data_IF_612041770722
#
_entry.id   IF_612041770722
#
_cell.length_a   1.000
_cell.length_b   1.000
_cell.length_c   1.000
_cell.angle_alpha   90.00
_cell.angle_beta   90.00
_cell.angle_gamma   90.00
#
_symmetry.space_group_name_H-M   'P 1'
#
loop_
_entity.id
_entity.type
_entity.pdbx_description
1 polymer ?
#
# COMPACT_ATOMS: atom_id res chain seq x y z
N UNK A 1 0.21 -16.65 8.92
CA UNK A 1 0.22 -15.46 8.14
C UNK A 1 -0.21 -16.52 6.44
N UNK A 2 -1.03 -15.87 6.05
CA UNK A 2 -1.02 -16.15 4.04
C UNK A 2 -0.14 -15.72 3.34
N UNK A 3 -0.31 -16.65 2.10
CA UNK A 3 1.00 -16.44 1.33
C UNK A 3 0.64 -14.84 0.59
N UNK A 4 1.41 -13.90 0.25
CA UNK A 4 1.70 -12.45 -0.31
C UNK A 4 1.74 -13.36 -1.90
N UNK A 5 0.78 -13.26 -2.94
CA UNK A 5 0.68 -13.66 -4.38
C UNK A 5 0.50 -11.87 -5.02
N UNK A 6 0.42 -11.10 -4.71
CA UNK A 6 0.07 -9.91 -5.53
C UNK A 6 1.17 -9.34 -5.83
N UNK A 7 1.44 -8.20 -6.61
CA UNK A 7 2.43 -7.25 -6.88
C UNK A 7 4.16 -7.90 -7.05
N UNK A 8 3.69 -9.32 -7.89
CA UNK A 8 5.08 -9.80 -7.61
C UNK A 8 5.95 -10.12 -8.61
N UNK A 9 5.42 -9.67 -10.24
CA UNK A 9 6.12 -9.94 -11.14
C UNK A 9 5.96 -8.33 -12.02
N UNK A 10 7.17 -8.20 -12.51
CA UNK A 10 6.90 -6.34 -12.88
C UNK A 10 6.09 -6.24 -14.55
N UNK A 11 6.30 -7.49 -15.06
CA UNK A 11 5.41 -7.81 -16.43
C UNK A 11 4.14 -7.84 -16.36
N UNK A 12 3.87 -8.10 -15.11
CA UNK A 12 2.10 -7.64 -15.03
C UNK A 12 1.79 -6.07 -14.63
N UNK A 13 0.33 -5.81 -14.90
CA UNK A 13 0.20 -4.50 -14.85
C UNK A 13 -1.27 -4.68 -13.10
N UNK A 14 -0.48 -5.23 -12.67
CA UNK A 14 -0.97 -5.14 -11.11
C UNK A 14 -1.89 -4.00 -10.87
N UNK A 15 -2.59 -3.78 -10.18
CA UNK A 15 -3.29 -2.46 -10.03
C UNK A 15 -2.44 -2.15 -8.72
N UNK A 16 -2.49 -0.92 -8.31
CA UNK A 16 -1.35 -0.15 -7.13
C UNK A 16 -2.72 0.06 -6.42
N UNK A 17 -3.63 0.90 -6.59
CA UNK A 17 -4.68 1.76 -5.97
C UNK A 17 -5.49 2.25 -6.96
N UNK A 18 -6.94 2.39 -6.65
CA UNK A 18 -7.69 1.69 -5.82
C UNK A 18 -7.38 0.14 -6.08
N UNK A 19 -7.44 -0.79 -4.44
CA UNK A 19 -7.55 -2.35 -5.04
C UNK A 19 -8.11 -2.69 -3.77
N UNK A 20 -7.98 -2.60 -2.44
CA UNK A 20 -8.48 -3.29 -1.18
C UNK A 20 -9.03 -1.80 -0.80
N UNK A 21 -9.76 -2.35 0.43
CA UNK A 21 -10.33 -1.55 1.36
C UNK A 21 -11.64 -0.10 0.81
N UNK A 22 -11.76 0.70 1.57
CA UNK A 22 -12.39 1.91 0.83
C UNK A 22 -11.66 3.14 0.08
N UNK A 23 -12.51 3.62 -0.35
CA UNK A 23 -12.14 5.15 -1.29
C UNK A 23 -12.73 6.01 -0.49
N UNK A 24 -12.76 7.44 0.08
CA UNK A 24 -13.13 8.35 0.41
C UNK A 24 -14.14 9.11 -0.97
N UNK A 25 -13.46 9.08 -2.02
CA UNK A 25 -13.44 9.57 -3.03
C UNK A 25 -14.41 8.89 -4.16
N UNK A 26 -15.92 9.45 -4.48
CA UNK A 26 -16.90 8.51 -5.71
C UNK A 26 -15.73 8.05 -7.00
N UNK A 27 -15.16 8.89 -7.05
CA UNK A 27 -14.31 9.46 -8.51
C UNK A 27 -12.56 9.29 -8.00
N UNK A 28 -12.33 8.02 -7.23
CA UNK A 28 -10.83 8.12 -6.54
C UNK A 28 -9.49 7.60 -8.09
N UNK A 29 -8.26 8.45 -8.19
CA UNK A 29 -7.68 7.90 -9.26
C UNK A 29 -7.47 7.37 -9.68
N UNK A 30 -6.78 5.96 -10.49
CA UNK A 30 -6.75 4.65 -10.91
C UNK A 30 -5.21 4.69 -11.49
N UNK A 31 -4.82 3.83 -10.90
CA UNK A 31 -3.04 3.38 -11.03
C UNK A 31 -2.45 1.94 -10.86
N UNK A 32 -1.58 1.40 -11.50
CA UNK A 32 -1.30 -0.10 -11.71
C UNK A 32 0.40 0.10 -12.27
N UNK A 33 1.39 -0.84 -11.94
CA UNK A 33 2.14 -1.18 -12.19
C UNK A 33 2.31 -0.68 -14.03
N UNK A 34 3.56 0.32 -14.29
CA UNK A 34 3.81 -0.14 -15.71
C UNK A 34 4.58 -1.77 -15.83
N UNK A 35 4.09 -1.84 -17.46
CA UNK A 35 4.68 -2.85 -18.12
C UNK A 35 5.88 -2.73 -19.11
N UNK A 36 7.38 -3.37 -19.10
CA UNK A 36 7.95 -2.97 -19.91
C UNK A 36 7.82 -3.17 -21.24
N UNK A 37 7.42 -2.58 -22.48
CA UNK A 37 7.30 -2.79 -23.74
C UNK A 37 5.93 -2.73 -23.97
N UNK A 38 4.62 -2.39 -22.83
CA UNK A 38 3.49 -2.04 -23.36
C UNK A 38 3.27 -0.33 -23.70
N UNK A 39 2.89 -0.34 -25.23
CA UNK A 39 2.28 1.03 -25.25
C UNK A 39 0.66 1.20 -25.06
N UNK A 40 0.21 0.60 -24.41
CA UNK A 40 -1.39 1.16 -24.23
C UNK A 40 -2.22 -0.18 -23.48
N UNK A 41 -3.07 0.26 -22.12
CA UNK A 41 -3.58 -0.37 -21.33
C UNK A 41 -4.93 0.02 -21.65
N UNK A 42 -5.86 -1.20 -21.39
CA UNK A 42 -6.93 -1.14 -21.65
C UNK A 42 -7.90 -1.53 -19.95
N UNK A 43 -8.43 -0.63 -19.72
CA UNK A 43 -8.94 -0.41 -18.22
C UNK A 43 -10.00 -0.48 -18.21
N UNK A 44 -10.74 -1.28 -17.47
CA UNK A 44 -11.99 -1.57 -17.14
C UNK A 44 -12.57 -1.76 -15.63
N UNK A 45 -13.40 -1.20 -15.32
CA UNK A 45 -13.78 -0.97 -13.41
C UNK A 45 -15.11 -1.86 -13.90
N UNK A 46 -14.88 -3.07 -12.83
CA UNK A 46 -16.11 -4.22 -12.79
C UNK A 46 -16.58 -4.42 -11.36
N UNK A 47 -17.88 -4.72 -11.56
CA UNK A 47 -18.53 -5.38 -10.61
C UNK A 47 -18.98 -6.82 -10.60
N UNK A 48 -19.72 -7.49 -9.29
CA UNK A 48 -20.09 -8.77 -9.61
C UNK A 48 -21.22 -9.07 -10.55
N UNK A 49 -21.43 -8.43 -11.14
CA UNK A 49 -22.69 -8.15 -12.00
C UNK A 49 -21.84 -8.07 -14.01
N UNK A 50 -20.52 -7.86 -13.98
CA UNK A 50 -19.47 -7.75 -15.13
C UNK A 50 -19.01 -6.63 -15.27
N UNK A 51 -18.28 -5.66 -16.19
CA UNK A 51 -18.01 -4.59 -16.12
C UNK A 51 -19.01 -3.74 -16.61
N UNK A 52 -18.70 -2.74 -15.96
CA UNK A 52 -19.33 -1.23 -15.81
C UNK A 52 -19.24 0.10 -16.89
N UNK A 53 -17.72 0.02 -17.43
CA UNK A 53 -17.03 0.45 -18.28
C UNK A 53 -15.48 -0.15 -18.64
N UNK A 54 -15.14 0.69 -19.95
CA UNK A 54 -13.32 0.20 -20.14
C UNK A 54 -13.32 1.58 -20.96
N UNK A 55 -11.74 1.93 -21.14
CA UNK A 55 -11.48 2.61 -21.73
C UNK A 55 -10.09 2.46 -22.40
N UNK A 56 -9.52 3.35 -23.05
CA UNK A 56 -7.53 2.60 -23.48
C UNK A 56 -6.93 3.94 -23.11
N UNK A 57 -5.88 3.92 -22.67
CA UNK A 57 -4.62 5.15 -21.99
C UNK A 57 -3.31 4.12 -22.03
N UNK A 58 -2.24 5.44 -22.62
CA UNK A 58 -0.64 4.99 -22.47
C UNK A 58 -0.42 5.59 -20.78
N UNK A 59 -1.14 5.82 -20.11
CA UNK A 59 -0.76 6.28 -18.91
C UNK A 59 -0.64 5.08 -17.99
N UNK A 60 -0.25 5.26 -16.59
CA UNK A 60 -0.07 4.25 -15.57
C UNK A 60 -1.02 4.96 -14.40
N UNK A 61 -1.55 5.87 -14.73
CA UNK A 61 -1.81 6.55 -13.76
C UNK A 61 -2.92 7.73 -14.70
N UNK A 62 -4.72 7.84 -13.95
CA UNK A 62 -5.60 8.25 -14.40
C UNK A 62 -6.12 8.71 -13.59
N UNK A 63 -6.85 10.09 -13.93
CA UNK A 63 -8.27 10.29 -12.80
C UNK A 63 -9.32 9.47 -13.20
N UNK A 64 -10.54 9.59 -12.24
CA UNK A 64 -11.57 8.83 -12.49
C UNK A 64 -12.14 9.24 -14.10
N UNK A 65 -12.37 8.71 -14.99
CA UNK A 65 -13.09 9.53 -16.04
C UNK A 65 -14.27 9.72 -15.84
N UNK A 66 -14.37 11.32 -16.27
CA UNK A 66 -15.51 12.15 -15.92
C UNK A 66 -16.97 11.55 -16.72
N UNK A 67 -16.96 11.26 -17.78
CA UNK A 67 -18.04 10.80 -18.49
C UNK A 67 -18.30 9.84 -18.13
N UNK A 68 -18.08 8.76 -17.11
CA UNK A 68 -18.39 7.64 -16.28
C UNK A 68 -19.42 7.39 -14.70
N UNK A 69 -19.86 7.07 -15.06
CA UNK A 69 -20.84 6.75 -13.70
C UNK A 69 -19.92 6.65 -12.59
N UNK A 70 -20.09 7.74 -11.35
CA UNK A 70 -19.43 7.88 -10.44
C UNK A 70 -19.35 6.13 -9.59
N UNK A 71 -18.80 5.37 -8.61
CA UNK A 71 -18.60 4.89 -7.39
C UNK A 71 -20.48 5.14 -6.99
N UNK A 72 -20.85 3.54 -6.90
CA UNK A 72 -21.93 3.67 -5.61
C UNK A 72 -21.81 2.53 -4.25
N UNK A 73 -22.84 3.32 -3.71
CA UNK A 73 -22.55 3.09 -2.18
C UNK A 73 -22.82 1.49 -1.79
N UNK A 74 -22.49 0.90 -1.44
CA UNK A 74 -22.92 -0.40 -1.03
C UNK A 74 -21.95 -1.74 -1.95
N UNK A 75 -21.35 -1.22 -3.39
CA UNK A 75 -20.95 -2.16 -4.44
C UNK A 75 -19.78 -2.54 -3.88
N UNK A 76 -19.35 -3.27 -4.43
CA UNK A 76 -17.84 -3.89 -4.37
C UNK A 76 -17.09 -3.99 -6.18
N UNK A 77 -15.91 -3.37 -6.12
CA UNK A 77 -15.16 -2.99 -7.56
C UNK A 77 -14.24 -3.85 -7.24
N UNK A 78 -13.81 -4.11 -8.83
CA UNK A 78 -12.57 -4.80 -9.16
C UNK A 78 -12.10 -3.58 -10.15
N UNK A 79 -10.81 -3.49 -10.39
CA UNK A 79 -10.54 -2.58 -10.92
C UNK A 79 -9.65 -3.52 -12.42
N UNK A 80 -9.69 -3.39 -13.12
CA UNK A 80 -8.75 -5.06 -14.26
C UNK A 80 -8.06 -4.01 -15.60
N UNK A 81 -6.66 -4.19 -15.57
CA UNK A 81 -6.04 -3.86 -16.32
C UNK A 81 -5.33 -4.72 -17.61
N UNK A 82 -5.23 -4.38 -18.40
CA UNK A 82 -5.03 -5.52 -19.56
C UNK A 82 -3.81 -4.85 -20.39
N UNK A 83 -2.59 -5.21 -20.72
CA UNK A 83 -1.91 -4.35 -21.81
C UNK A 83 -2.35 -5.00 -23.36
N UNK A 84 -1.74 -4.29 -24.25
CA UNK A 84 -1.65 -4.78 -25.69
C UNK A 84 -1.15 -5.99 -25.78
N UNK A 85 -0.14 -6.42 -25.34
CA UNK A 85 0.65 -7.73 -25.23
C UNK A 85 0.17 -8.89 -24.37
N UNK A 86 -1.40 -8.60 -24.37
CA UNK A 86 -2.09 -9.78 -23.42
C UNK A 86 -1.84 -10.00 -21.75
N UNK A 87 -1.16 -9.32 -21.20
CA UNK A 87 -0.61 -9.58 -19.92
C UNK A 87 -2.05 -8.80 -18.97
N UNK A 88 -2.45 -9.26 -18.08
CA UNK A 88 -3.42 -8.86 -16.98
C UNK A 88 -3.17 -8.59 -15.54
N UNK A 89 -3.40 -7.75 -15.05
CA UNK A 89 -3.55 -7.72 -13.35
C UNK A 89 -4.46 -8.40 -12.66
N UNK A 90 -5.20 -9.69 -13.83
CA UNK A 90 -5.41 -10.86 -12.91
C UNK A 90 -4.71 -11.55 -12.76
N UNK A 91 -4.03 -11.82 -13.64
CA UNK A 91 -2.39 -12.94 -14.00
C UNK A 91 -1.59 -12.76 -12.05
N UNK A 92 -2.17 -11.88 -11.12
CA UNK A 92 -1.28 -11.32 -10.08
C UNK A 92 -2.21 -11.82 -8.82
N UNK A 93 -2.86 -12.54 -8.63
CA UNK A 93 -3.78 -13.47 -7.54
C UNK A 93 -3.09 -12.71 -6.43
N UNK A 94 -4.40 -12.60 -5.10
CA UNK A 94 -5.46 -12.82 -5.22
C UNK A 94 -6.07 -11.38 -5.67
N UNK A 95 -7.70 -11.75 -6.72
CA UNK A 95 -7.97 -10.38 -7.05
C UNK A 95 -8.67 -9.81 -5.58
N UNK A 96 -8.15 -8.75 -5.57
CA UNK A 96 -8.87 -7.77 -4.24
C UNK A 96 -10.12 -6.57 -4.99
N UNK A 97 -10.74 -6.38 -4.06
CA UNK A 97 -11.66 -5.66 -4.51
C UNK A 97 -11.85 -4.48 -2.77
N UNK A 98 -12.29 -3.17 -3.87
CA UNK A 98 -12.20 -2.00 -3.14
C UNK A 98 -14.14 -1.44 -3.10
N UNK A 99 -14.58 -0.41 -2.25
CA UNK A 99 -15.66 -0.16 -1.96
C UNK A 99 -15.46 1.72 -1.71
N UNK A 100 -16.83 2.16 -1.74
CA UNK A 100 -16.73 3.68 -1.52
C UNK A 100 -16.93 3.43 -0.20
N UNK A 101 -16.65 4.50 0.73
CA UNK A 101 -16.78 4.62 1.73
C UNK A 101 -18.15 6.04 2.07
N UNK A 102 -19.30 5.27 2.80
CA UNK A 102 -20.72 6.05 2.60
C UNK A 102 -21.04 5.91 4.05
N UNK A 103 -22.08 6.79 3.94
CA UNK A 103 -22.84 7.34 5.38
C UNK A 103 -22.47 7.82 6.74
N UNK A 104 -23.03 8.05 7.63
CA UNK A 104 -22.00 7.98 8.82
C UNK A 104 -20.98 8.01 9.13
N UNK A 105 -20.28 7.06 8.13
CA UNK A 105 -18.62 6.72 8.65
C UNK A 105 -17.72 7.60 7.60
N UNK A 106 -18.56 7.80 6.54
CA UNK A 106 -17.91 8.81 5.76
C UNK A 106 -17.89 10.20 6.09
N UNK A 107 -18.84 10.47 6.91
CA UNK A 107 -19.35 11.99 7.17
C UNK A 107 -17.93 12.05 8.65
N UNK A 108 -17.76 11.33 9.48
CA UNK A 108 -16.91 10.69 10.15
C UNK A 108 -15.53 10.81 9.75
N UNK A 109 -15.16 9.93 8.73
CA UNK A 109 -13.76 10.21 8.46
C UNK A 109 -13.51 11.63 7.99
N UNK A 110 -14.47 12.19 6.96
CA UNK A 110 -13.81 13.57 6.35
C UNK A 110 -13.65 15.01 7.66
N UNK A 111 -14.83 14.18 9.18
CA UNK A 111 -14.24 14.97 9.91
C UNK A 111 -13.16 14.47 10.45
N UNK A 112 -12.87 14.25 11.01
CA UNK A 112 -11.50 13.61 11.32
C UNK A 112 -10.38 14.01 10.75
N UNK A 113 -10.33 13.61 9.50
CA UNK A 113 -9.23 14.18 8.10
C UNK A 113 -9.56 15.41 8.63
N UNK A 114 -10.46 16.71 8.22
CA UNK A 114 -10.38 17.94 8.74
C UNK A 114 -9.97 18.14 9.79
N UNK A 115 -10.02 17.76 11.01
CA UNK A 115 -9.23 18.02 12.36
C UNK A 115 -8.07 17.94 12.39
N UNK A 116 -7.49 17.05 12.14
CA UNK A 116 -6.03 16.93 12.01
C UNK A 116 -5.77 17.89 10.49
N UNK A 117 -6.18 18.31 9.20
CA UNK A 117 -5.45 19.42 8.53
C UNK A 117 -5.54 20.48 8.69
N UNK A 118 -6.58 21.09 10.25
CA UNK A 118 -7.03 22.23 11.07
C UNK A 118 -6.04 22.54 11.90
N UNK A 119 -5.04 21.39 12.29
CA UNK A 119 -3.76 21.87 13.16
C UNK A 119 -2.92 22.50 12.67
N UNK A 120 -2.09 23.75 13.26
CA UNK A 120 -1.04 23.98 13.30
C UNK A 120 0.12 23.35 13.43
N UNK A 121 0.64 21.90 12.79
CA UNK A 121 1.58 21.80 12.60
C UNK A 121 2.62 21.26 11.53
N UNK A 122 3.53 20.65 11.03
CA UNK A 122 4.41 20.75 9.92
C UNK A 122 3.50 19.46 8.87
N UNK A 123 3.58 19.48 7.72
CA UNK A 123 2.74 18.41 6.42
C UNK A 123 2.88 17.36 7.14
N UNK A 124 4.39 17.01 6.88
CA UNK A 124 4.65 15.71 7.40
C UNK A 124 4.21 15.00 8.74
N UNK A 125 4.06 16.08 9.65
CA UNK A 125 3.44 15.68 11.59
C UNK A 125 1.92 15.26 11.00
N UNK A 126 1.42 16.12 10.26
CA UNK A 126 -0.16 15.78 10.38
C UNK A 126 -0.39 14.63 8.91
N UNK A 127 0.68 14.50 8.57
CA UNK A 127 0.74 13.21 7.67
C UNK A 127 0.73 11.87 7.98
N UNK A 128 1.62 11.64 9.26
CA UNK A 128 1.46 10.73 9.82
C UNK A 128 0.77 10.38 10.88
N UNK A 129 0.36 11.46 11.40
CA UNK A 129 -1.22 11.34 12.24
C UNK A 129 -2.31 11.07 11.13
N UNK A 130 -2.59 11.61 9.89
CA UNK A 130 -3.63 10.64 9.33
C UNK A 130 -3.05 8.63 8.90
N UNK A 131 -1.80 9.04 8.92
CA UNK A 131 -1.58 7.50 8.44
C UNK A 131 -1.79 6.23 9.56
N UNK A 132 -1.19 6.94 10.72
CA UNK A 132 -1.12 6.09 11.85
C UNK A 132 -2.26 5.80 12.78
N UNK A 133 -3.32 7.21 12.85
CA UNK A 133 -4.39 6.84 13.67
C UNK A 133 -6.01 6.78 12.60
N UNK A 134 -5.44 7.78 11.40
CA UNK A 134 -7.45 8.19 11.43
C UNK A 134 -7.70 7.20 10.24
N UNK A 135 -6.33 7.09 9.26
CA UNK A 135 -6.85 6.77 7.66
C UNK A 135 -7.56 4.66 7.98
N UNK A 136 -6.44 4.11 9.10
CA UNK A 136 -6.95 2.89 9.42
C UNK A 136 -8.32 2.60 10.27
N UNK A 137 -8.43 3.42 11.17
CA UNK A 137 -10.26 3.61 11.87
C UNK A 137 -10.93 3.40 10.24
N UNK A 138 -10.76 3.91 9.63
CA UNK A 138 -11.87 4.05 8.14
C UNK A 138 -11.31 3.18 6.88
N UNK A 139 -10.30 2.28 7.23
CA UNK A 139 -9.51 1.42 6.15
C UNK A 139 -9.39 2.26 4.54
N UNK A 140 -9.21 3.46 4.79
CA UNK A 140 -8.53 4.15 3.56
C UNK A 140 -6.87 4.15 2.98
N UNK A 141 -6.77 2.64 2.89
CA UNK A 141 -5.46 2.24 2.48
C UNK A 141 -4.71 2.99 1.29
N UNK A 142 -5.49 3.16 0.39
CA UNK A 142 -5.24 4.08 -0.63
C UNK A 142 -5.23 5.47 -0.58
N UNK A 143 -5.60 6.06 0.26
CA UNK A 143 -5.67 7.86 0.95
C UNK A 143 -4.24 7.99 2.08
N UNK A 144 -3.95 6.91 2.49
CA UNK A 144 -2.76 6.49 3.06
C UNK A 144 -1.36 6.62 2.64
N UNK A 145 -1.60 5.60 1.33
CA UNK A 145 -0.63 5.63 -0.02
C UNK A 145 0.07 6.98 -0.35
N UNK A 146 -1.02 7.14 -1.13
CA UNK A 146 -0.67 8.66 -1.90
C UNK A 146 -0.49 9.71 -0.57
N UNK A 147 -0.73 9.66 0.70
CA UNK A 147 -0.33 10.99 1.43
C UNK A 147 1.17 10.56 1.94
N UNK A 148 1.44 9.61 2.10
CA UNK A 148 3.11 9.47 1.95
C UNK A 148 3.77 9.30 1.00
N UNK A 149 3.44 8.74 -0.57
CA UNK A 149 4.27 9.66 -1.59
C UNK A 149 3.91 10.46 -2.17
N UNK A 150 3.09 11.13 -1.53
CA UNK A 150 2.71 12.96 -1.43
C UNK A 150 4.20 13.85 -0.85
N UNK A 151 4.74 13.01 0.77
CA UNK A 151 5.65 13.54 1.46
C UNK A 151 7.30 13.09 0.68
N UNK A 152 7.19 11.91 -0.13
CA UNK A 152 8.23 11.38 -0.81
C UNK A 152 8.46 12.46 -1.97
N UNK A 153 7.56 12.63 -2.82
CA UNK A 153 7.58 13.77 -3.89
C UNK A 153 7.94 15.21 -3.22
N UNK A 154 7.40 15.19 -2.57
CA UNK A 154 7.99 16.75 -1.66
C UNK A 154 9.25 16.81 -1.24
N UNK A 155 10.33 15.39 -1.10
CA UNK A 155 11.28 15.77 -0.23
C UNK A 155 11.70 15.27 1.10
N UNK A 156 10.36 14.83 1.48
CA UNK A 156 10.24 14.12 2.75
C UNK A 156 10.63 12.85 3.22
N UNK A 157 11.54 12.56 2.68
CA UNK A 157 11.67 10.89 2.63
C UNK A 157 12.50 10.16 3.77
N UNK A 158 12.11 10.11 4.78
CA UNK A 158 12.44 9.59 6.23
C UNK A 158 12.63 8.11 6.34
N UNK A 159 12.95 7.14 7.17
CA UNK A 159 13.10 5.67 7.29
C UNK A 159 12.12 5.27 7.61
N UNK A 160 10.99 6.29 8.57
CA UNK A 160 9.92 6.15 9.20
C UNK A 160 8.88 5.95 7.62
N UNK A 161 8.55 7.08 6.99
CA UNK A 161 7.54 7.36 6.02
C UNK A 161 7.62 6.39 4.89
N UNK A 162 9.47 5.92 4.69
CA UNK A 162 9.40 4.50 3.96
C UNK A 162 9.11 3.22 4.75
N UNK A 163 9.12 3.23 5.55
CA UNK A 163 8.74 2.30 6.49
C UNK A 163 7.06 1.72 6.29
N UNK A 164 6.35 3.15 6.32
CA UNK A 164 4.50 3.04 6.64
C UNK A 164 4.39 2.86 5.35
N UNK A 165 5.27 2.89 4.12
CA UNK A 165 4.93 2.81 2.71
C UNK A 165 5.15 1.38 2.35
N UNK A 166 5.83 0.79 2.88
CA UNK A 166 6.65 -1.02 2.94
C UNK A 166 5.34 -1.48 3.63
N UNK A 167 4.55 -1.29 5.01
CA UNK A 167 3.44 -1.86 5.45
C UNK A 167 2.59 -1.57 4.72
N UNK A 168 1.59 -0.51 4.27
CA UNK A 168 0.97 -0.02 3.54
C UNK A 168 0.75 -0.90 2.11
N UNK A 169 2.21 -1.16 1.35
CA UNK A 169 2.13 -2.02 0.22
C UNK A 169 1.91 -3.61 0.80
N UNK A 170 2.69 -3.99 1.44
CA UNK A 170 2.48 -5.10 2.33
C UNK A 170 0.69 -5.58 2.75
N UNK A 171 0.42 -4.90 3.02
CA UNK A 171 -1.14 -4.84 3.35
C UNK A 171 -1.84 -5.18 2.33
N UNK A 172 -1.74 -4.35 0.85
CA UNK A 172 -2.81 -4.42 -0.52
C UNK A 172 -1.61 -5.20 -0.95
N UNK A 173 -1.06 -6.14 -0.18
CA UNK A 173 -0.28 -7.71 -1.03
C UNK A 173 0.39 -6.84 -2.55
N UNK A 174 0.76 -5.53 -2.28
CA UNK A 174 2.42 -5.33 -3.40
C UNK A 174 3.28 -5.51 -3.06
N UNK A 175 3.96 -6.86 -3.46
CA UNK A 175 5.39 -7.47 -2.67
C UNK A 175 6.76 -6.55 -3.23
N UNK A 176 7.01 -6.50 -4.53
CA UNK A 176 7.56 -5.38 -5.05
C UNK A 176 8.21 -4.53 -4.72
N UNK A 177 7.09 -3.58 -4.04
CA UNK A 177 7.11 -1.73 -3.57
C UNK A 177 7.28 -1.81 -2.68
N UNK A 178 6.21 -2.88 -1.60
CA UNK A 178 6.71 -3.49 -0.19
C UNK A 178 8.20 -3.75 0.21
N UNK A 179 9.03 -4.55 -0.34
CA UNK A 179 10.23 -4.72 -0.70
C UNK A 179 11.02 -3.60 -0.82
N UNK A 180 10.76 -2.98 -1.69
CA UNK A 180 12.12 -1.63 -2.17
C UNK A 180 11.51 -0.52 -1.00
N UNK A 181 10.37 -0.17 -0.24
CA UNK A 181 10.11 0.60 0.52
C UNK A 181 10.94 0.42 1.68
N UNK A 182 10.76 -0.80 2.08
CA UNK A 182 11.78 -1.52 3.64
C UNK A 182 12.92 -1.85 2.98
N UNK A 183 13.76 -1.41 1.87
CA UNK A 183 14.86 -1.67 1.87
C UNK A 183 15.53 -0.39 1.57
N UNK A 184 14.43 0.93 1.33
CA UNK A 184 14.99 2.03 1.41
C UNK A 184 14.79 2.65 2.88
N UNK A 185 14.23 2.33 3.71
CA UNK A 185 13.52 2.63 5.09
C UNK A 185 15.10 2.48 5.99
N UNK A 186 15.43 0.71 5.55
CA UNK A 186 16.61 0.42 6.37
C UNK A 186 17.93 1.36 6.02
N UNK A 187 18.05 1.17 5.10
CA UNK A 187 19.20 2.15 4.26
C UNK A 187 19.11 3.43 5.12
N UNK A 188 18.01 4.19 5.07
CA UNK A 188 17.96 5.11 5.66
C UNK A 188 18.08 5.58 7.33
N UNK A 189 17.42 4.66 7.34
CA UNK A 189 17.36 4.07 9.37
C UNK A 189 19.46 4.13 9.80
N UNK A 190 19.64 3.25 8.49
CA UNK A 190 21.34 2.90 9.02
C UNK A 190 21.89 4.24 8.71
N UNK A 191 21.86 5.07 7.84
CA UNK A 191 22.54 6.48 7.83
C UNK A 191 22.33 7.01 8.84
N UNK A 192 20.77 7.25 9.67
CA UNK A 192 21.20 8.20 10.45
C UNK A 192 21.11 7.78 11.80
N UNK A 193 21.43 6.24 11.88
CA UNK A 193 21.46 5.39 13.26
C UNK A 193 20.14 5.80 13.78
N UNK A 194 19.01 5.37 13.44
CA UNK A 194 17.73 5.57 13.82
C UNK A 194 17.52 3.69 14.02
N UNK A 195 17.84 3.19 15.36
CA UNK A 195 17.66 1.80 15.39
C UNK A 195 16.24 1.31 15.36
N UNK A 196 15.57 2.04 15.93
CA UNK A 196 14.16 2.03 15.52
C UNK A 196 13.43 1.60 14.14
N UNK A 197 13.83 2.38 13.63
CA UNK A 197 13.43 2.37 12.36
C UNK A 197 13.88 1.06 10.99
N UNK A 198 15.39 0.73 12.12
CA UNK A 198 15.81 -0.38 11.46
C UNK A 198 15.08 -1.40 11.86
N UNK A 199 14.94 -2.15 12.84
CA UNK A 199 14.25 -3.07 13.71
C UNK A 199 13.06 -2.77 13.43
N UNK A 200 12.37 -1.92 12.77
CA UNK A 200 10.49 -2.27 12.26
C UNK A 200 10.93 -2.64 10.50
N UNK A 201 11.91 -2.29 10.16
CA UNK A 201 12.29 -2.07 8.74
C UNK A 201 12.53 -3.87 8.25
N UNK A 202 13.51 -3.96 9.16
CA UNK A 202 13.63 -5.61 9.36
C UNK A 202 12.80 -6.45 9.29
N UNK A 203 11.56 -6.54 10.70
CA UNK A 203 11.08 -6.78 10.71
C UNK A 203 9.40 -6.99 9.61
N UNK A 204 9.53 -5.97 8.91
CA UNK A 204 9.08 -5.59 7.69
C UNK A 204 9.63 -6.59 6.53
N UNK A 205 10.95 -6.42 6.51
CA UNK A 205 11.41 -7.55 5.26
C UNK A 205 11.35 -9.17 5.63
N UNK A 206 11.56 -9.45 7.31
CA UNK A 206 11.08 -10.44 7.70
C UNK A 206 9.24 -10.88 7.65
N UNK A 207 8.90 -10.34 7.85
CA UNK A 207 7.00 -11.01 7.32
C UNK A 207 6.74 -11.22 5.89
N UNK A 208 7.48 -10.36 5.27
CA UNK A 208 7.15 -10.57 3.55
C UNK A 208 8.03 -11.15 3.00
N UNK A 209 9.09 -12.27 3.34
CA UNK A 209 9.97 -12.87 3.16
C UNK A 209 9.31 -14.11 3.62
N UNK A 210 8.66 -14.27 4.68
CA UNK A 210 7.81 -15.29 5.19
C UNK A 210 6.98 -15.78 4.45
N UNK A 211 6.28 -14.80 4.02
CA UNK A 211 5.30 -14.59 3.34
C UNK A 211 4.90 -15.41 2.08
N UNK A 212 6.11 -15.15 0.67
CA UNK A 212 6.52 -15.39 -0.38
C UNK A 212 7.42 -17.10 -0.64
N UNK A 213 7.49 -17.70 0.90
CA UNK A 213 8.39 -18.79 0.69
C UNK A 213 9.88 -18.81 0.68
N UNK A 214 10.44 -17.34 1.29
CA UNK A 214 11.89 -17.77 0.92
C UNK A 214 12.33 -17.15 2.27
N UNK A 215 12.45 -18.59 3.01
CA UNK A 215 12.66 -18.66 4.48
C UNK A 215 14.01 -18.87 5.05
N UNK A 216 14.92 -18.63 4.35
CA UNK A 216 16.51 -18.18 4.37
C UNK A 216 16.55 -16.69 4.96
N UNK A 217 15.83 -15.98 3.70
CA UNK A 217 15.58 -14.57 4.48
C UNK A 217 14.97 -14.01 5.13
N UNK A 218 13.71 -14.77 5.59
CA UNK A 218 12.67 -14.33 6.20
C UNK A 218 13.73 -14.58 8.27
N UNK A 219 14.07 -15.70 8.25
CA UNK A 219 15.08 -15.94 9.20
C UNK A 219 16.11 -14.51 9.02
N UNK A 220 16.92 -14.34 8.53
CA UNK A 220 18.06 -13.32 8.88
C UNK A 220 17.25 -12.05 9.19
N UNK A 221 15.97 -11.76 8.64
CA UNK A 221 15.34 -10.22 8.55
C UNK A 221 15.21 -10.54 10.14
N UNK A 222 14.32 -11.65 10.82
CA UNK A 222 13.45 -11.69 11.98
C UNK A 222 14.47 -11.53 12.99
N UNK A 223 15.48 -12.17 12.83
CA UNK A 223 16.99 -12.20 13.65
C UNK A 223 17.60 -10.96 14.15
N UNK A 224 17.59 -10.43 12.99
CA UNK A 224 18.22 -9.23 13.15
C UNK A 224 17.21 -8.32 13.46
N UNK A 225 16.06 -7.99 13.29
CA UNK A 225 14.77 -7.19 13.88
C UNK A 225 15.05 -7.94 15.35
N UNK A 226 14.80 -9.00 15.98
CA UNK A 226 14.94 -9.50 17.46
C UNK A 226 16.19 -8.94 17.72
N UNK A 227 16.96 -9.10 17.61
CA UNK A 227 18.14 -8.29 17.88
C UNK A 227 18.46 -7.19 18.22
N UNK A 228 17.56 -6.44 17.59
CA UNK A 228 17.82 -4.81 17.61
C UNK A 228 16.56 -4.30 18.26
N UNK A 229 15.44 -5.37 18.63
CA UNK A 229 14.26 -5.08 19.23
C UNK A 229 14.89 -5.39 21.11
N UNK A 230 15.84 -6.34 20.85
CA UNK A 230 16.34 -6.38 22.75
C UNK A 230 16.86 -5.64 22.61
N UNK A 231 18.18 -4.79 21.61
CA UNK A 231 18.78 -3.64 22.16
C UNK A 231 18.31 -2.71 22.57
N UNK A 232 16.94 -2.49 21.73
CA UNK A 232 15.98 -1.14 22.32
C UNK A 232 15.19 -1.25 23.82
N UNK A 233 15.27 -2.40 24.29
CA UNK A 233 14.77 -2.59 25.62
C UNK A 233 13.50 -3.41 25.12
N UNK A 234 12.62 -3.61 24.26
CA UNK A 234 11.00 -3.48 23.34
C UNK A 234 11.32 -5.16 23.68
N UNK A 235 11.09 -5.89 24.94
CA UNK A 235 10.87 -7.00 25.12
C UNK A 235 9.66 -7.92 24.51
N UNK A 236 8.70 -7.24 24.57
CA UNK A 236 7.27 -7.41 23.88
C UNK A 236 7.85 -7.97 22.33
N UNK A 237 8.13 -6.74 21.59
CA UNK A 237 8.18 -6.83 20.16
C UNK A 237 8.96 -8.11 20.31
N UNK A 238 9.98 -8.33 20.58
CA UNK A 238 11.03 -9.24 20.69
C UNK A 238 10.57 -10.74 20.55
N UNK A 239 9.87 -10.70 21.26
CA UNK A 239 8.62 -12.12 21.95
C UNK A 239 7.82 -12.09 20.80
N UNK A 240 7.18 -11.32 20.53
CA UNK A 240 6.78 -11.33 19.14
C UNK A 240 7.31 -11.95 17.77
N UNK A 241 8.39 -11.55 17.28
CA UNK A 241 9.05 -11.80 16.17
C UNK A 241 9.43 -13.07 16.43
N UNK A 242 10.27 -13.47 18.21
CA UNK A 242 10.53 -15.07 18.32
C UNK A 242 9.58 -15.89 17.92
N UNK A 243 8.34 -15.53 17.87
CA UNK A 243 7.30 -16.53 17.96
C UNK A 243 6.84 -16.63 15.77
N UNK A 244 7.40 -15.91 15.24
CA UNK A 244 7.67 -16.25 14.14
C UNK A 244 8.50 -16.43 13.43
N UNK A 245 9.75 -16.81 14.28
CA UNK A 245 10.32 -17.65 13.94
C UNK A 245 10.32 -19.10 13.41
N UNK A 246 11.12 -19.89 12.45
CA UNK A 246 10.45 -21.14 12.27
C UNK A 246 11.25 -22.12 13.06
#
# INVERSE_FOLDING_TARGET
>A
IGALRGGSAPAIPYVIAPRLDTVLSPTPALRWNPVEGAETYRVSLQTRRGPLWELETDQTAIPYPEDQPPLTPGTLYTLVVETDSRSSSTDDPPELRFNLLTGDRAAAAQTDIAAVEAMDLPDMVKTLILVEDVYPRYELTAAAMDALEGLVAAGCETAKVRRLLGDLYLKSGLRLLAEQNYDTALALALATENLEEQVLAQYGLGTLYARVEEPEKAIEYLEAAQAGALALGDTTLADDIAAELP
#
